data_IF_172199482914
#
_entry.id   IF_172199482914
#
_cell.length_a   1.000
_cell.length_b   1.000
_cell.length_c   1.000
_cell.angle_alpha   90.00
_cell.angle_beta   90.00
_cell.angle_gamma   90.00
#
_symmetry.space_group_name_H-M   'P 1'
#
loop_
_entity.id
_entity.type
_entity.pdbx_description
1 polymer ?
#
# COMPACT_ATOMS: atom_id res chain seq x y z
N UNK A 1 -13.22 -34.88 10.42
CA UNK A 1 -14.32 -33.93 10.58
C UNK A 1 -14.31 -32.74 11.24
N UNK A 2 -13.84 -32.90 12.79
CA UNK A 2 -13.90 -32.39 13.53
C UNK A 2 -12.79 -31.14 13.99
N UNK A 3 -11.55 -31.81 13.11
CA UNK A 3 -10.22 -30.67 12.88
C UNK A 3 -10.24 -29.53 11.63
N UNK A 4 -11.56 -30.16 10.98
CA UNK A 4 -11.70 -29.22 9.67
C UNK A 4 -12.84 -28.30 10.16
N UNK A 5 -13.94 -28.65 11.03
CA UNK A 5 -15.23 -27.66 11.89
C UNK A 5 -14.53 -26.51 12.63
N UNK A 6 -13.24 -26.97 13.60
CA UNK A 6 -12.81 -25.89 14.55
C UNK A 6 -12.09 -25.29 13.36
N UNK A 7 -10.97 -25.54 12.50
CA UNK A 7 -10.89 -24.52 11.41
C UNK A 7 -11.62 -23.86 11.06
N UNK A 8 -12.33 -24.08 10.17
CA UNK A 8 -13.55 -23.24 9.79
C UNK A 8 -14.18 -21.90 10.67
N UNK A 9 -14.51 -22.52 12.17
CA UNK A 9 -14.23 -21.55 13.27
C UNK A 9 -13.89 -20.27 13.45
N UNK A 10 -12.51 -21.15 13.80
CA UNK A 10 -11.43 -20.08 13.72
C UNK A 10 -10.88 -19.18 12.71
N UNK A 11 -11.22 -19.67 11.20
CA UNK A 11 -10.69 -18.41 10.21
C UNK A 11 -12.12 -17.58 10.06
N UNK A 12 -13.45 -18.04 10.50
CA UNK A 12 -14.48 -16.98 10.79
C UNK A 12 -14.98 -15.60 11.69
N UNK A 13 -14.04 -16.29 13.26
CA UNK A 13 -13.61 -15.65 14.28
C UNK A 13 -12.73 -14.65 14.09
N UNK A 14 -11.43 -15.26 13.14
CA UNK A 14 -10.27 -14.10 12.64
C UNK A 14 -10.79 -13.07 11.73
N UNK A 15 -11.51 -13.59 10.28
CA UNK A 15 -12.36 -13.00 9.79
C UNK A 15 -13.39 -12.05 10.14
N UNK A 16 -14.10 -12.14 11.03
CA UNK A 16 -15.12 -11.07 11.40
C UNK A 16 -14.63 -10.17 12.34
N UNK A 17 -13.42 -10.24 12.74
CA UNK A 17 -12.67 -9.21 13.72
C UNK A 17 -12.59 -7.57 12.85
N UNK A 18 -13.10 -6.76 13.45
CA UNK A 18 -13.40 -4.99 12.37
C UNK A 18 -12.07 -5.11 12.19
N UNK A 19 -11.23 -5.21 12.29
CA UNK A 19 -9.69 -4.38 12.55
C UNK A 19 -9.10 -5.22 10.98
N UNK A 20 -9.15 -6.89 11.29
CA UNK A 20 -8.05 -7.70 10.13
C UNK A 20 -8.95 -7.82 9.01
N UNK A 21 -10.55 -7.66 9.17
CA UNK A 21 -11.30 -7.47 7.62
C UNK A 21 -11.32 -6.00 6.93
N UNK A 22 -10.83 -5.14 8.11
CA UNK A 22 -10.03 -3.58 7.30
C UNK A 22 -9.16 -3.10 6.73
N UNK A 23 -8.40 -4.24 7.23
CA UNK A 23 -6.77 -4.76 7.13
C UNK A 23 -7.43 -5.18 5.71
N UNK A 24 -7.73 -6.61 5.62
CA UNK A 24 -8.23 -7.41 4.39
C UNK A 24 -8.56 -6.30 2.94
N UNK A 25 -9.59 -5.60 3.24
CA UNK A 25 -10.14 -4.63 2.40
C UNK A 25 -9.24 -3.84 1.88
N UNK A 26 -8.80 -3.00 2.62
CA UNK A 26 -7.68 -1.98 2.37
C UNK A 26 -6.44 -2.55 1.41
N UNK A 27 -6.11 -3.80 1.60
CA UNK A 27 -4.63 -4.76 1.14
C UNK A 27 -5.52 -4.77 -0.44
N UNK A 28 -6.92 -5.86 -0.60
CA UNK A 28 -7.74 -5.79 -1.92
C UNK A 28 -7.18 -4.70 -2.81
N UNK A 29 -7.55 -3.60 -2.01
CA UNK A 29 -7.90 -2.12 -2.86
C UNK A 29 -6.80 -1.37 -3.17
N UNK A 30 -5.61 -1.86 -2.76
CA UNK A 30 -3.82 -1.51 -3.47
C UNK A 30 -3.73 -2.80 -4.43
N UNK A 31 -3.77 -3.49 -4.55
CA UNK A 31 -3.75 -4.65 -5.72
C UNK A 31 -3.51 -4.13 -7.04
N UNK A 32 -4.61 -3.33 -8.02
CA UNK A 32 -4.47 -2.52 -8.86
C UNK A 32 -2.88 -1.97 -9.17
N UNK A 33 -3.00 -1.16 -7.68
CA UNK A 33 -1.38 -0.58 -7.89
C UNK A 33 0.00 -1.25 -7.71
N UNK A 34 -0.11 -2.54 -7.58
CA UNK A 34 0.76 -3.86 -7.19
C UNK A 34 0.70 -3.81 -9.08
N UNK A 35 -0.28 -4.17 -9.45
CA UNK A 35 -0.02 -4.78 -10.91
C UNK A 35 0.78 -3.88 -11.77
N UNK A 36 0.10 -2.28 -11.51
CA UNK A 36 0.48 -1.37 -12.76
C UNK A 36 2.37 -1.27 -12.07
N UNK A 37 2.85 -1.07 -11.02
CA UNK A 37 3.99 -1.19 -10.74
C UNK A 37 4.91 -2.22 -11.48
N UNK A 38 4.71 -3.14 -11.28
CA UNK A 38 5.03 -5.09 -11.47
C UNK A 38 4.78 -4.54 -13.57
N UNK A 39 4.24 -4.10 -13.95
CA UNK A 39 4.06 -4.08 -15.38
C UNK A 39 5.26 -3.10 -16.17
N UNK A 40 5.66 -2.14 -14.99
CA UNK A 40 6.34 -1.18 -15.40
C UNK A 40 8.27 -1.58 -14.93
N UNK A 41 7.77 -2.81 -13.90
CA UNK A 41 9.24 -2.95 -13.90
C UNK A 41 9.47 -4.29 -14.90
N UNK A 42 8.85 -5.50 -15.32
CA UNK A 42 9.14 -6.06 -16.56
C UNK A 42 9.28 -5.37 -17.69
N UNK A 43 8.45 -3.97 -17.97
CA UNK A 43 9.18 -3.49 -19.40
C UNK A 43 10.32 -2.69 -19.39
N UNK A 44 11.34 -2.45 -18.08
CA UNK A 44 11.93 -2.08 -17.83
C UNK A 44 13.29 -2.97 -17.76
N UNK A 45 12.98 -4.27 -17.05
CA UNK A 45 13.98 -4.96 -16.96
C UNK A 45 13.75 -6.43 -17.56
N UNK A 46 13.27 -6.38 -18.77
CA UNK A 46 13.35 -7.57 -19.42
C UNK A 46 14.46 -7.74 -19.95
N UNK A 47 15.07 -8.79 -19.81
CA UNK A 47 16.20 -9.86 -20.20
C UNK A 47 17.05 -9.14 -21.41
N UNK A 48 16.05 -9.68 -22.13
CA UNK A 48 16.04 -9.68 -23.80
C UNK A 48 16.96 -8.18 -24.46
N UNK A 49 18.44 -8.53 -24.49
CA UNK A 49 19.63 -7.84 -25.37
C UNK A 49 19.08 -6.93 -26.34
N UNK A 50 18.33 -7.57 -27.50
CA UNK A 50 17.74 -7.16 -28.38
C UNK A 50 16.83 -5.85 -28.33
N UNK A 51 15.76 -6.11 -27.58
CA UNK A 51 14.44 -4.90 -26.92
C UNK A 51 15.50 -4.34 -26.09
N UNK A 52 16.49 -4.28 -25.40
CA UNK A 52 16.96 -2.76 -24.90
C UNK A 52 17.57 -2.25 -25.34
N UNK A 53 18.32 -2.82 -27.10
CA UNK A 53 18.75 -1.96 -27.81
C UNK A 53 17.77 -1.20 -28.33
N UNK A 54 16.74 -1.81 -29.07
CA UNK A 54 15.76 -1.31 -30.12
C UNK A 54 15.27 0.00 -29.15
N UNK A 55 15.09 -0.57 -27.55
CA UNK A 55 14.33 0.85 -26.89
C UNK A 55 15.65 1.74 -26.38
N UNK A 56 16.20 1.42 -26.36
CA UNK A 56 17.83 2.81 -26.46
C UNK A 56 17.78 3.34 -27.54
N UNK A 57 17.66 2.86 -28.69
CA UNK A 57 17.86 3.15 -30.24
C UNK A 57 16.33 4.11 -30.28
N UNK A 58 15.02 3.87 -29.74
CA UNK A 58 14.46 4.17 -29.95
C UNK A 58 13.82 5.73 -29.32
N UNK A 59 13.72 5.57 -27.95
CA UNK A 59 13.83 6.20 -26.79
C UNK A 59 14.81 7.23 -26.01
N UNK A 60 16.01 6.44 -26.54
CA UNK A 60 17.55 7.25 -25.83
C UNK A 60 18.07 6.37 -24.66
N UNK A 61 19.33 6.50 -24.28
CA UNK A 61 19.85 5.63 -22.83
C UNK A 61 19.19 5.65 -22.17
N UNK A 62 18.56 6.85 -21.60
CA UNK A 62 17.70 7.02 -20.25
C UNK A 62 16.05 6.72 -20.18
N UNK A 63 15.57 6.08 -21.21
CA UNK A 63 14.37 5.07 -21.42
C UNK A 63 13.87 4.30 -20.06
N UNK A 64 14.80 3.84 -19.55
CA UNK A 64 14.72 3.34 -18.09
C UNK A 64 13.95 3.99 -17.06
N UNK A 65 14.76 5.81 -17.09
CA UNK A 65 14.07 6.26 -16.12
C UNK A 65 12.77 6.47 -16.53
N UNK A 66 11.68 6.07 -17.05
CA UNK A 66 10.35 6.44 -17.28
C UNK A 66 10.22 5.27 -16.12
N UNK A 67 10.53 4.02 -16.82
CA UNK A 67 9.91 2.64 -15.26
C UNK A 67 10.39 2.90 -14.24
N UNK A 68 11.52 3.35 -13.72
CA UNK A 68 12.55 3.77 -12.27
C UNK A 68 11.55 4.57 -11.95
N UNK A 69 10.75 5.86 -12.27
CA UNK A 69 9.57 6.77 -11.93
C UNK A 69 8.87 5.74 -11.48
N UNK A 70 7.93 5.78 -12.87
CA UNK A 70 6.86 4.43 -12.22
C UNK A 70 7.03 3.73 -10.92
N UNK A 71 7.64 3.20 -10.98
CA UNK A 71 8.55 1.78 -9.79
C UNK A 71 8.31 2.67 -8.44
N UNK A 72 9.41 3.95 -8.06
CA UNK A 72 9.65 4.88 -7.01
C UNK A 72 7.88 5.82 -6.78
N UNK A 73 7.03 5.57 -7.85
CA UNK A 73 5.83 6.24 -7.59
C UNK A 73 4.87 5.02 -6.71
N UNK A 74 4.87 3.86 -7.14
CA UNK A 74 4.10 2.77 -6.73
C UNK A 74 4.99 2.13 -5.50
N UNK A 75 6.47 1.78 -5.58
CA UNK A 75 6.60 0.70 -4.82
C UNK A 75 7.76 1.38 -3.59
N UNK A 76 8.15 3.28 -4.09
CA UNK A 76 8.27 4.15 -3.31
C UNK A 76 7.50 4.59 -1.97
N UNK A 77 6.17 4.07 -2.55
CA UNK A 77 4.75 5.30 -1.76
C UNK A 77 3.87 4.30 -1.11
N UNK A 78 4.38 2.87 -1.09
CA UNK A 78 3.65 1.77 -0.75
C UNK A 78 2.81 1.91 0.40
N UNK A 79 3.78 2.13 1.38
CA UNK A 79 3.41 2.61 3.00
C UNK A 79 2.25 3.55 2.93
N UNK A 80 2.59 4.48 2.08
CA UNK A 80 1.68 6.16 2.28
C UNK A 80 0.00 6.01 1.29
N UNK A 81 -0.29 5.00 0.34
CA UNK A 81 -0.93 4.05 -0.19
C UNK A 81 -1.66 3.25 0.54
N UNK A 82 -0.94 2.31 1.20
CA UNK A 82 -2.00 1.53 2.38
C UNK A 82 -2.43 2.76 3.42
N UNK A 83 -1.37 3.33 3.91
CA UNK A 83 -2.27 4.29 4.76
C UNK A 83 -3.56 4.50 4.70
N UNK A 84 -3.77 5.14 3.40
CA UNK A 84 -5.12 5.32 2.88
C UNK A 84 -5.96 4.72 2.85
N UNK A 85 -5.94 3.78 2.29
CA UNK A 85 -6.26 2.24 2.34
C UNK A 85 -6.70 1.47 3.03
N UNK A 86 -6.16 1.32 4.08
CA UNK A 86 -6.51 0.75 5.53
C UNK A 86 -7.44 1.43 6.16
N UNK A 87 -7.17 3.21 6.63
CA UNK A 87 -8.01 4.45 7.42
C UNK A 87 -9.04 4.50 6.38
N UNK A 88 -9.52 4.56 5.09
CA UNK A 88 -10.71 4.45 4.43
C UNK A 88 -11.45 3.30 4.79
N UNK A 89 -10.84 2.06 4.23
CA UNK A 89 -11.65 0.88 4.58
C UNK A 89 -12.51 0.60 6.21
N UNK A 90 -11.11 0.84 7.42
CA UNK A 90 -11.72 0.91 8.50
C UNK A 90 -12.69 1.87 9.12
N UNK A 91 -13.16 3.60 8.59
CA UNK A 91 -14.18 4.34 8.12
C UNK A 91 -15.36 3.49 7.98
N UNK A 92 -15.31 3.03 6.73
CA UNK A 92 -16.28 2.27 6.63
C UNK A 92 -17.09 1.35 6.86
N UNK A 93 -16.36 0.21 7.62
CA UNK A 93 -16.22 -0.90 7.86
C UNK A 93 -16.80 -0.97 9.66
N UNK A 94 -16.21 0.47 10.19
CA UNK A 94 -16.99 0.55 11.50
C UNK A 94 -18.32 0.65 11.61
N UNK A 95 -19.34 -0.04 12.45
CA UNK A 95 -20.55 0.52 12.10
C UNK A 95 -20.30 2.06 13.11
N UNK A 96 -19.51 2.50 14.44
CA UNK A 96 -19.57 3.54 15.17
C UNK A 96 -19.75 4.74 13.91
N UNK A 97 -17.93 4.57 13.12
CA UNK A 97 -17.82 5.60 12.46
C UNK A 97 -18.92 6.11 11.14
N UNK A 98 -19.72 4.90 10.41
CA UNK A 98 -20.64 5.08 10.20
C UNK A 98 -21.81 5.92 10.31
N UNK A 99 -22.22 5.96 12.18
CA UNK A 99 -23.00 6.07 12.68
C UNK A 99 -22.87 7.41 12.93
N UNK A 100 -21.94 8.21 13.34
CA UNK A 100 -21.63 9.38 13.61
C UNK A 100 -21.08 10.37 12.14
N UNK A 101 -21.65 9.72 11.25
CA UNK A 101 -21.12 10.24 9.90
C UNK A 101 -19.40 11.14 9.84
N UNK A 102 -18.34 10.18 10.20
CA UNK A 102 -17.68 10.87 9.82
C UNK A 102 -16.92 10.40 8.32
N UNK A 103 -16.50 11.93 7.77
CA UNK A 103 -16.30 11.29 6.56
C UNK A 103 -15.16 10.75 6.40
N UNK A 104 -15.27 9.15 5.37
CA UNK A 104 -13.96 8.37 5.36
C UNK A 104 -12.09 9.06 5.02
N UNK A 105 -12.83 10.38 3.99
CA UNK A 105 -11.77 10.98 3.82
C UNK A 105 -10.96 11.54 4.54
N UNK A 106 -11.53 12.10 5.61
CA UNK A 106 -10.73 12.87 6.63
C UNK A 106 -10.04 11.80 7.54
N UNK A 107 -10.74 10.55 7.80
CA UNK A 107 -9.54 9.78 8.77
C UNK A 107 -8.30 9.46 7.89
N UNK A 108 -8.62 9.45 6.75
CA UNK A 108 -7.02 8.82 5.70
C UNK A 108 -6.43 9.64 5.93
N UNK A 109 -6.81 10.88 5.87
CA UNK A 109 -5.90 12.00 5.52
C UNK A 109 -5.06 12.23 6.78
N UNK A 110 -5.95 12.22 8.07
CA UNK A 110 -5.17 11.82 9.59
C UNK A 110 -4.42 11.02 9.85
N UNK A 111 -4.67 10.02 8.83
CA UNK A 111 -3.36 8.52 8.98
C UNK A 111 -2.47 8.90 7.76
N UNK A 112 -2.45 9.70 7.05
CA UNK A 112 -1.55 9.98 6.00
C UNK A 112 -0.58 11.29 7.04
N UNK A 113 -1.30 12.36 8.13
CA UNK A 113 -0.42 13.10 8.24
C UNK A 113 0.59 12.73 9.35
N UNK A 114 -0.25 11.72 10.41
CA UNK A 114 0.17 10.79 11.32
C UNK A 114 1.58 9.95 10.70
N UNK A 115 1.34 9.42 9.47
CA UNK A 115 2.51 8.44 8.85
C UNK A 115 3.98 9.72 8.65
N UNK A 116 3.31 11.10 8.18
CA UNK A 116 4.47 11.79 7.96
C UNK A 116 5.03 12.00 8.72
N UNK A 117 4.50 12.70 9.66
CA UNK A 117 5.03 12.75 10.68
C UNK A 117 5.95 12.01 11.54
N UNK A 118 5.96 10.52 11.50
CA UNK A 118 6.60 9.37 11.60
C UNK A 118 7.77 9.32 11.16
N UNK A 119 7.62 9.33 10.03
CA UNK A 119 8.73 9.82 8.82
C UNK A 119 9.63 10.69 8.31
N UNK A 120 8.74 11.70 9.49
CA UNK A 120 9.99 13.17 9.53
C UNK A 120 10.93 13.15 10.67
N UNK A 121 11.48 11.61 11.27
CA UNK A 121 12.32 12.15 12.33
C UNK A 121 13.92 12.18 12.31
N UNK A 122 13.99 12.97 10.99
CA UNK A 122 15.56 12.96 10.71
C UNK A 122 15.56 14.25 10.80
N UNK A 123 17.10 15.15 10.51
CA UNK A 123 17.46 16.57 10.42
C UNK A 123 17.65 16.44 8.85
N UNK A 124 17.19 15.51 7.98
CA UNK A 124 17.85 15.22 6.48
C UNK A 124 16.39 15.07 5.51
N UNK A 125 15.36 15.33 5.67
CA UNK A 125 14.45 15.33 4.95
C UNK A 125 13.48 14.27 4.86
N UNK A 126 12.61 13.77 4.18
CA UNK A 126 11.70 12.22 4.35
C UNK A 126 12.41 11.29 4.19
N UNK A 127 12.32 10.59 4.66
CA UNK A 127 13.33 9.23 4.57
C UNK A 127 12.00 8.05 3.59
N UNK A 128 12.45 8.67 2.06
CA UNK A 128 11.97 7.82 1.31
C UNK A 128 11.85 6.30 1.36
N UNK A 129 13.33 5.76 1.57
CA UNK A 129 13.40 4.22 1.84
C UNK A 129 11.94 3.85 3.11
N UNK A 130 11.54 4.59 4.16
CA UNK A 130 10.86 4.00 5.47
C UNK A 130 9.50 4.60 4.89
N UNK A 131 9.08 5.47 3.60
CA UNK A 131 7.68 5.43 3.21
C UNK A 131 7.16 4.46 2.28
N UNK A 132 8.53 3.20 1.60
CA UNK A 132 8.11 2.33 0.57
C UNK A 132 8.10 0.86 1.25
N UNK A 133 7.71 0.01 0.37
CA UNK A 133 7.97 -1.65 0.80
C UNK A 133 8.61 -1.45 1.99
N UNK A 134 9.56 -1.09 2.43
CA UNK A 134 10.02 -1.33 4.13
C UNK A 134 9.46 -0.78 5.08
N UNK A 135 8.32 0.09 4.91
CA UNK A 135 7.33 0.67 6.11
C UNK A 135 6.63 -0.18 5.97
N UNK A 136 5.61 -0.37 5.10
CA UNK A 136 4.43 -1.47 4.67
C UNK A 136 3.85 -1.68 6.68
N UNK A 137 4.82 -2.57 6.99
CA UNK A 137 4.33 -3.11 8.74
C UNK A 137 4.02 -1.68 9.44
N UNK A 138 4.91 -0.99 9.75
CA UNK A 138 4.73 0.34 10.09
C UNK A 138 3.63 0.86 9.99
N UNK A 139 3.50 1.06 8.43
CA UNK A 139 2.70 1.76 7.92
C UNK A 139 1.37 1.62 8.53
N UNK A 140 1.16 0.05 8.26
CA UNK A 140 -0.29 -0.70 9.05
C UNK A 140 -0.51 -0.48 10.49
N UNK A 141 0.71 -0.76 11.47
CA UNK A 141 0.55 -0.19 12.97
C UNK A 141 -0.20 1.35 13.46
N UNK A 142 0.39 2.44 12.13
CA UNK A 142 0.40 3.42 12.67
C UNK A 142 -1.04 3.82 12.38
N UNK A 143 -1.34 3.63 11.05
CA UNK A 143 -3.08 3.56 10.44
C UNK A 143 -4.33 3.32 11.42
N UNK A 144 -3.50 1.81 12.25
CA UNK A 144 -4.93 1.30 12.87
C UNK A 144 -4.67 1.89 14.40
N UNK A 145 -3.79 2.06 14.40
CA UNK A 145 -3.93 3.51 15.90
C UNK A 145 -4.32 4.74 15.89
N UNK A 146 -4.02 5.44 14.16
CA UNK A 146 -4.27 6.84 14.42
C UNK A 146 -6.08 6.71 14.10
N UNK A 147 -6.52 5.72 13.40
CA UNK A 147 -7.82 5.77 12.95
C UNK A 147 -9.12 5.16 14.23
#
# INVERSE_FOLDING_TARGET
MKFSQRALDLSTAISENLIINSINKGLILIIPLIIAGSVALVINNFPLVQYQDLMTSLFGPDWKTFGQSVWNLTFGLMGLALSVTISYSLAVVDPLMSKDRVNPIITSLVALISLLTILNTGNSGIHTSNAGVSGIFLSIIVTVLST
#
